data_IF_572681874768
#
_entry.id   IF_572681874768
#
_cell.length_a   1.000
_cell.length_b   1.000
_cell.length_c   1.000
_cell.angle_alpha   90.00
_cell.angle_beta   90.00
_cell.angle_gamma   90.00
#
_symmetry.space_group_name_H-M   'P 1'
#
loop_
_entity.id
_entity.type
_entity.pdbx_description
1 polymer ?
#
# COMPACT_ATOMS: atom_id res chain seq x y z
N UNK A 1 -18.67 21.84 -6.36
CA UNK A 1 -17.85 20.50 -6.53
C UNK A 1 -16.92 20.10 -5.48
N UNK A 2 -16.54 20.95 -5.10
CA UNK A 2 -15.27 21.33 -3.97
C UNK A 2 -15.53 20.58 -2.50
N UNK A 3 -16.69 20.70 -2.16
CA UNK A 3 -17.06 20.31 -0.53
C UNK A 3 -17.27 18.63 -1.43
N UNK A 4 -17.92 18.42 -2.19
CA UNK A 4 -18.16 16.53 -2.58
C UNK A 4 -16.53 16.21 -2.42
N UNK A 5 -15.49 16.73 -3.25
CA UNK A 5 -14.26 16.59 -3.18
C UNK A 5 -13.50 16.22 -1.96
N UNK A 6 -13.61 17.34 -1.04
CA UNK A 6 -13.08 17.39 0.26
C UNK A 6 -13.59 16.23 0.98
N UNK A 7 -14.65 15.75 1.18
CA UNK A 7 -15.41 14.81 1.31
C UNK A 7 -14.97 13.50 0.91
N UNK A 8 -14.00 13.58 -0.29
CA UNK A 8 -13.79 12.12 -0.88
C UNK A 8 -12.35 11.87 -0.43
N UNK A 9 -11.80 13.10 -0.31
CA UNK A 9 -10.41 13.08 -0.06
C UNK A 9 -10.20 12.82 1.66
N UNK A 10 -11.34 13.50 2.66
CA UNK A 10 -10.77 13.34 3.64
C UNK A 10 -11.63 11.65 4.54
N UNK A 11 -12.40 10.97 3.12
CA UNK A 11 -12.34 9.43 3.07
C UNK A 11 -11.02 8.49 3.13
N UNK A 12 -10.46 9.12 1.88
CA UNK A 12 -9.64 8.10 1.94
C UNK A 12 -8.38 8.44 2.68
N UNK A 13 -8.17 9.75 3.11
CA UNK A 13 -7.11 9.93 4.40
C UNK A 13 -7.36 9.51 5.21
N UNK A 14 -8.31 9.53 5.71
CA UNK A 14 -8.82 8.70 7.04
C UNK A 14 -8.73 7.09 7.41
N UNK A 15 -9.15 6.54 6.06
CA UNK A 15 -8.61 5.28 5.28
C UNK A 15 -6.96 4.71 5.80
N UNK A 16 -6.00 5.52 5.01
CA UNK A 16 -4.85 5.36 5.13
C UNK A 16 -4.03 5.21 6.54
N UNK A 17 -4.53 6.43 7.34
CA UNK A 17 -5.02 6.48 8.50
C UNK A 17 -4.91 5.32 9.15
N UNK A 18 -6.01 4.59 9.24
CA UNK A 18 -6.41 3.23 9.85
C UNK A 18 -5.29 1.95 9.30
N UNK A 19 -5.46 1.73 8.26
CA UNK A 19 -4.40 1.01 7.50
C UNK A 19 -2.96 1.34 8.07
N UNK A 20 -2.60 2.51 8.13
CA UNK A 20 -1.57 2.74 8.62
C UNK A 20 -1.21 2.07 9.56
N UNK A 21 -2.36 2.49 11.13
CA UNK A 21 -2.21 1.73 12.46
C UNK A 21 -2.41 0.47 12.96
N UNK A 22 -2.98 -0.15 11.63
CA UNK A 22 -3.27 -1.53 11.76
C UNK A 22 -1.80 -2.27 11.79
N UNK A 23 -1.00 -2.18 10.42
CA UNK A 23 0.06 -1.92 10.03
C UNK A 23 1.20 -1.93 11.11
N UNK A 24 0.91 -0.99 11.72
CA UNK A 24 2.00 -0.47 13.19
C UNK A 24 1.88 -1.43 14.11
N UNK A 25 0.86 -1.73 14.49
CA UNK A 25 0.16 -2.86 15.29
C UNK A 25 0.96 -4.06 14.94
N UNK A 26 0.66 -4.02 13.95
CA UNK A 26 0.94 -5.90 13.30
C UNK A 26 2.71 -5.54 13.54
N UNK A 27 3.09 -5.00 13.09
CA UNK A 27 5.14 -4.75 13.23
C UNK A 27 5.11 -5.34 14.50
N UNK A 28 4.30 -3.91 15.30
CA UNK A 28 4.81 -4.42 17.15
C UNK A 28 4.40 -5.76 17.78
N UNK A 29 3.16 -6.58 16.79
CA UNK A 29 2.92 -8.20 17.03
C UNK A 29 4.09 -8.97 16.99
N UNK A 30 4.23 -8.92 15.60
CA UNK A 30 5.64 -9.84 14.87
C UNK A 30 6.74 -9.60 15.51
N UNK A 31 7.31 -8.37 16.77
CA UNK A 31 8.05 -8.18 17.19
C UNK A 31 8.41 -9.07 18.50
N UNK A 32 6.96 -8.88 19.51
CA UNK A 32 6.43 -9.68 20.23
C UNK A 32 6.73 -10.96 20.12
N UNK A 33 5.98 -11.64 19.03
CA UNK A 33 6.23 -13.02 18.63
C UNK A 33 7.56 -13.44 18.65
N UNK A 34 8.51 -12.74 17.86
CA UNK A 34 10.17 -13.02 17.49
C UNK A 34 10.56 -12.66 19.18
N UNK A 35 10.60 -12.32 19.84
CA UNK A 35 11.47 -12.29 21.10
C UNK A 35 10.44 -13.25 22.27
N UNK A 36 9.44 -13.42 22.03
CA UNK A 36 8.58 -14.97 22.20
C UNK A 36 9.59 -16.28 22.29
N UNK A 37 9.26 -16.58 20.83
CA UNK A 37 10.16 -17.35 20.21
C UNK A 37 11.87 -17.52 20.30
N UNK A 38 12.08 -16.29 20.33
CA UNK A 38 13.85 -16.19 21.02
C UNK A 38 13.87 -16.56 22.64
N UNK A 39 13.23 -16.19 23.60
CA UNK A 39 13.41 -16.20 24.92
C UNK A 39 12.73 -17.91 24.93
N UNK A 40 11.54 -18.23 24.56
CA UNK A 40 11.63 -20.05 24.39
C UNK A 40 12.45 -20.71 24.08
N UNK A 41 12.82 -21.08 22.90
CA UNK A 41 14.05 -21.18 22.29
C UNK A 41 15.05 -21.18 22.90
N UNK A 42 15.67 -20.27 23.57
CA UNK A 42 16.70 -20.15 24.27
C UNK A 42 16.65 -20.94 25.92
N UNK A 43 15.65 -20.89 26.48
CA UNK A 43 15.30 -21.49 27.29
C UNK A 43 15.14 -23.28 27.52
N UNK A 44 14.76 -23.14 26.19
CA UNK A 44 14.97 -24.43 25.50
C UNK A 44 16.00 -25.27 25.76
N UNK A 45 16.88 -24.47 25.05
CA UNK A 45 18.38 -24.62 24.94
C UNK A 45 19.11 -25.13 26.09
N UNK A 46 18.85 -24.15 27.02
CA UNK A 46 19.60 -24.13 28.19
C UNK A 46 19.17 -25.25 29.30
N UNK A 47 17.62 -25.66 28.82
CA UNK A 47 17.09 -26.69 29.97
C UNK A 47 17.84 -28.64 29.43
N UNK A 48 18.35 -28.34 28.16
CA UNK A 48 18.77 -29.54 27.32
C UNK A 48 20.22 -28.96 27.96
N UNK A 49 20.84 -28.29 27.95
CA UNK A 49 22.18 -28.53 28.31
C UNK A 49 22.27 -28.83 29.60
N UNK A 50 21.62 -28.41 30.66
CA UNK A 50 21.27 -28.68 31.87
C UNK A 50 21.10 -30.45 31.97
N UNK A 51 20.28 -30.32 31.51
CA UNK A 51 20.09 -31.89 31.76
C UNK A 51 21.11 -32.67 30.44
N UNK A 52 22.28 -32.35 29.64
CA UNK A 52 23.51 -32.92 29.55
C UNK A 52 24.21 -33.27 30.61
N UNK A 53 24.17 -32.48 31.36
CA UNK A 53 24.87 -32.45 32.82
C UNK A 53 25.96 -31.49 32.81
N UNK A 54 25.72 -30.13 32.20
CA UNK A 54 26.59 -29.16 32.61
C UNK A 54 25.98 -27.89 33.77
N UNK A 55 26.75 -27.66 34.32
CA UNK A 55 26.20 -27.02 35.86
C UNK A 55 25.84 -25.59 34.59
N UNK A 56 24.41 -25.15 34.59
CA UNK A 56 23.70 -24.27 34.00
C UNK A 56 22.73 -23.61 35.11
N UNK A 57 22.94 -22.74 36.35
CA UNK A 57 22.12 -21.85 36.70
C UNK A 57 20.99 -22.01 36.94
N UNK A 58 20.09 -22.04 37.61
CA UNK A 58 18.43 -22.39 37.70
C UNK A 58 17.65 -20.98 36.98
N UNK A 59 18.49 -20.12 38.19
CA UNK A 59 18.06 -18.52 38.14
C UNK A 59 18.37 -18.29 36.54
N UNK A 60 19.07 -18.40 35.68
CA UNK A 60 19.08 -18.32 34.34
C UNK A 60 18.28 -18.78 32.91
N UNK A 61 17.72 -20.08 33.37
CA UNK A 61 16.64 -20.58 33.09
C UNK A 61 15.38 -19.69 33.24
N UNK A 62 15.12 -19.12 34.70
CA UNK A 62 13.88 -18.79 35.39
C UNK A 62 13.92 -17.29 34.36
N UNK A 63 14.77 -16.66 34.15
CA UNK A 63 15.24 -15.07 33.34
C UNK A 63 14.10 -15.91 32.29
N UNK A 64 14.29 -16.15 31.40
CA UNK A 64 14.25 -16.44 30.16
C UNK A 64 12.34 -17.60 30.38
N UNK A 65 12.29 -17.81 31.22
CA UNK A 65 11.16 -18.92 31.33
C UNK A 65 9.77 -16.97 31.87
N UNK A 66 10.52 -16.11 32.58
CA UNK A 66 10.07 -15.26 32.46
C UNK A 66 9.53 -13.91 31.34
N UNK A 67 10.74 -14.01 30.94
CA UNK A 67 10.94 -12.93 29.37
C UNK A 67 10.07 -13.79 28.43
N UNK A 68 9.72 -15.00 28.33
CA UNK A 68 8.46 -16.01 27.30
C UNK A 68 6.63 -15.83 27.70
N UNK A 69 7.07 -15.83 29.36
CA UNK A 69 5.59 -14.91 29.62
C UNK A 69 5.24 -13.92 29.40
N UNK A 70 6.45 -12.95 29.60
CA UNK A 70 5.88 -11.33 29.43
C UNK A 70 6.00 -10.90 27.88
N UNK A 71 6.57 -11.55 26.81
CA UNK A 71 6.44 -11.65 25.36
C UNK A 71 5.27 -12.26 24.66
N UNK A 72 4.99 -13.24 25.80
CA UNK A 72 3.29 -13.88 25.13
C UNK A 72 2.18 -13.06 25.75
N UNK A 73 2.24 -13.00 26.58
CA UNK A 73 1.42 -11.81 27.03
C UNK A 73 1.15 -10.65 26.45
N UNK A 74 2.00 -9.76 25.66
CA UNK A 74 2.22 -8.68 25.42
C UNK A 74 1.60 -8.97 23.29
N UNK A 75 2.03 -10.19 23.25
CA UNK A 75 1.92 -10.63 21.47
C UNK A 75 0.23 -10.88 21.76
N UNK A 76 -0.06 -11.64 22.62
CA UNK A 76 -1.53 -11.69 22.81
C UNK A 76 -2.24 -10.46 23.28
N UNK A 77 -1.59 -9.45 23.67
CA UNK A 77 -2.43 -7.74 24.04
C UNK A 77 -2.40 -7.03 22.60
N UNK A 78 -1.47 -7.46 21.46
CA UNK A 78 -0.97 -7.18 20.57
C UNK A 78 -1.81 -7.45 19.27
N UNK A 79 -2.46 -8.65 19.32
CA UNK A 79 -3.02 -9.68 18.20
C UNK A 79 -3.96 -8.52 17.63
N UNK A 80 -3.92 -8.28 16.23
CA UNK A 80 -4.98 -7.57 15.65
C UNK A 80 -5.32 -8.83 14.37
N UNK A 81 -7.15 -8.18 14.32
CA UNK A 81 -7.64 -9.58 13.53
C UNK A 81 -7.41 -8.71 11.97
N UNK A 82 -7.62 -9.48 10.78
CA UNK A 82 -7.51 -8.92 9.67
C UNK A 82 -7.79 -7.66 9.46
N UNK A 83 -7.73 -7.06 8.55
CA UNK A 83 -8.04 -5.76 7.89
C UNK A 83 -9.53 -6.17 7.68
N UNK A 84 -10.41 -5.20 8.39
CA UNK A 84 -11.90 -5.28 7.25
C UNK A 84 -12.08 -5.10 5.73
N UNK A 85 -12.87 -5.83 5.35
CA UNK A 85 -13.17 -5.44 3.86
C UNK A 85 -13.85 -4.17 3.26
N UNK A 86 -14.58 -3.29 4.18
CA UNK A 86 -15.29 -2.22 3.78
C UNK A 86 -13.60 -0.94 4.52
N UNK A 87 -12.10 -1.39 4.70
CA UNK A 87 -11.17 -0.88 4.67
C UNK A 87 -10.85 -1.27 3.17
N UNK A 88 -10.76 -2.47 2.44
CA UNK A 88 -10.41 -2.54 1.16
C UNK A 88 -10.98 -2.17 0.29
N UNK A 89 -12.16 -1.70 0.20
CA UNK A 89 -13.14 -0.92 -0.68
C UNK A 89 -12.64 0.18 -1.07
N UNK A 90 -12.00 1.37 -0.27
CA UNK A 90 -11.64 2.17 -0.73
C UNK A 90 -10.41 2.24 -2.12
N UNK A 91 -10.36 1.35 -2.35
CA UNK A 91 -9.40 0.97 -3.29
C UNK A 91 -10.05 1.64 -5.00
N UNK A 92 -9.23 2.47 -5.64
CA UNK A 92 -10.06 3.27 -6.87
C UNK A 92 -10.97 2.47 -7.77
N UNK A 93 -10.66 1.53 -7.60
CA UNK A 93 -11.74 0.59 -8.31
C UNK A 93 -12.79 0.08 -8.11
N UNK A 94 -13.46 0.48 -6.86
CA UNK A 94 -14.60 0.10 -6.08
C UNK A 94 -15.86 1.38 -6.00
N UNK A 95 -15.14 2.22 -6.90
CA UNK A 95 -16.39 3.10 -6.28
C UNK A 95 -17.46 2.96 -7.60
N UNK A 96 -18.79 3.43 -7.39
CA UNK A 96 -20.02 3.62 -8.13
C UNK A 96 -19.52 4.90 -8.80
N UNK A 97 -19.38 4.83 -9.72
CA UNK A 97 -19.12 5.72 -10.38
C UNK A 97 -20.43 5.84 -11.39
N UNK A 98 -21.32 7.38 -11.34
CA UNK A 98 -22.43 7.61 -12.45
C UNK A 98 -21.67 7.63 -13.97
N UNK A 99 -20.45 7.59 -13.78
CA UNK A 99 -19.83 7.62 -15.64
C UNK A 99 -19.84 5.86 -15.95
N UNK A 100 -19.53 5.18 -14.78
CA UNK A 100 -19.49 3.70 -15.18
C UNK A 100 -20.61 2.78 -14.68
N UNK A 101 -21.47 2.20 -15.94
CA UNK A 101 -22.29 1.46 -15.42
C UNK A 101 -21.76 0.41 -14.85
N UNK A 102 -22.41 -0.31 -13.45
CA UNK A 102 -22.09 -1.43 -13.14
C UNK A 102 -22.09 -3.19 -13.63
N UNK A 103 -22.61 -2.64 -15.12
CA UNK A 103 -22.62 -4.09 -16.19
C UNK A 103 -21.28 -4.28 -16.11
N UNK A 104 -19.88 -3.42 -16.27
CA UNK A 104 -18.76 -2.84 -17.00
C UNK A 104 -18.12 -3.47 -15.58
N UNK A 105 -18.24 -3.41 -14.59
CA UNK A 105 -17.86 -3.51 -13.38
C UNK A 105 -16.83 -4.68 -13.61
N UNK A 106 -17.97 -5.82 -13.48
CA UNK A 106 -17.13 -7.67 -13.62
C UNK A 106 -16.32 -7.85 -14.93
N UNK A 107 -16.34 -6.93 -15.74
CA UNK A 107 -15.19 -6.80 -16.83
C UNK A 107 -13.95 -6.38 -16.65
N UNK A 108 -14.03 -5.41 -15.39
CA UNK A 108 -12.53 -4.45 -15.20
C UNK A 108 -11.30 -5.89 -14.95
N UNK A 109 -10.17 -5.76 -15.63
CA UNK A 109 -9.24 -6.10 -14.31
C UNK A 109 -8.62 -5.24 -13.59
N UNK A 110 -8.83 -5.50 -12.59
CA UNK A 110 -8.17 -4.75 -11.12
C UNK A 110 -6.71 -4.77 -11.01
N UNK A 111 -6.19 -5.87 -11.69
CA UNK A 111 -4.83 -5.80 -11.48
C UNK A 111 -3.74 -5.12 -12.97
N UNK A 112 -4.59 -5.55 -13.46
CA UNK A 112 -4.02 -5.14 -15.26
C UNK A 112 -5.30 -4.28 -16.55
N UNK A 113 -4.45 -3.89 -17.23
CA UNK A 113 -4.73 -3.07 -18.26
C UNK A 113 -6.20 -3.11 -18.90
N UNK A 114 -6.96 -2.14 -18.59
CA UNK A 114 -8.23 -1.92 -18.88
C UNK A 114 -8.76 -0.92 -20.50
N UNK A 115 -7.98 -1.26 -21.30
CA UNK A 115 -7.77 0.06 -22.59
C UNK A 115 -8.42 -1.16 -23.24
N UNK A 116 -8.61 -2.05 -23.62
CA UNK A 116 -9.63 -2.90 -24.33
C UNK A 116 -10.96 -2.68 -24.43
N UNK A 117 -11.61 -2.16 -22.76
CA UNK A 117 -13.02 -1.82 -22.76
C UNK A 117 -13.29 -0.83 -23.02
N UNK A 118 -12.05 0.41 -23.71
CA UNK A 118 -12.59 1.44 -24.10
C UNK A 118 -12.64 1.60 -25.73
N UNK A 119 -13.70 1.93 -25.94
CA UNK A 119 -14.71 1.78 -27.65
C UNK A 119 -13.76 2.89 -28.17
N UNK A 120 -12.92 2.85 -29.41
CA UNK A 120 -11.74 2.89 -30.13
C UNK A 120 -12.03 4.76 -30.42
N UNK A 121 -13.74 4.94 -31.03
CA UNK A 121 -14.09 6.35 -31.26
C UNK A 121 -13.96 7.02 -30.09
N UNK A 122 -14.42 6.45 -29.13
CA UNK A 122 -14.33 7.35 -27.60
C UNK A 122 -13.06 7.77 -27.44
N UNK A 123 -12.02 7.22 -27.08
CA UNK A 123 -10.68 7.35 -27.41
C UNK A 123 -9.92 8.58 -27.52
N UNK A 124 -10.46 8.66 -29.30
CA UNK A 124 -10.40 9.25 -30.09
C UNK A 124 -10.70 11.17 -29.43
N UNK A 125 -11.62 11.17 -28.98
CA UNK A 125 -12.34 12.39 -28.27
C UNK A 125 -11.41 13.10 -26.70
N UNK A 126 -10.81 11.86 -26.41
CA UNK A 126 -9.94 12.32 -25.30
C UNK A 126 -8.36 13.15 -25.90
N UNK A 127 -7.57 12.76 -27.03
CA UNK A 127 -6.88 13.42 -27.75
C UNK A 127 -6.88 14.41 -28.34
N UNK A 128 -8.15 15.45 -27.95
CA UNK A 128 -7.87 17.40 -28.41
C UNK A 128 -7.69 17.95 -27.61
N UNK A 129 -6.72 17.99 -26.44
CA UNK A 129 -6.48 19.08 -25.62
C UNK A 129 -4.87 19.38 -25.37
N UNK A 130 -4.26 19.22 -25.99
CA UNK A 130 -2.75 19.69 -26.36
C UNK A 130 -2.04 19.50 -27.55
N UNK A 131 -3.07 19.78 -28.65
CA UNK A 131 -2.20 20.60 -29.40
C UNK A 131 -2.10 21.93 -29.37
N UNK A 132 -0.67 22.18 -29.03
CA UNK A 132 -0.12 23.88 -29.22
C UNK A 132 -0.42 24.24 -30.21
N UNK A 133 -1.37 25.79 -30.04
CA UNK A 133 -1.04 26.62 -30.75
C UNK A 133 0.02 27.17 -31.49
N UNK A 134 0.99 25.93 -33.11
CA UNK A 134 1.19 27.29 -34.12
C UNK A 134 1.01 28.18 -34.49
N UNK A 135 1.00 28.98 -34.20
CA UNK A 135 0.97 30.27 -34.73
C UNK A 135 1.84 30.39 -36.00
N UNK A 136 1.17 30.88 -37.07
CA UNK A 136 1.38 30.89 -39.08
C UNK A 136 2.16 32.57 -38.46
N UNK A 137 3.81 32.43 -38.06
CA UNK A 137 4.70 33.54 -38.23
C UNK A 137 4.14 33.80 -40.16
N UNK A 138 3.87 34.78 -40.40
CA UNK A 138 4.21 35.25 -42.19
C UNK A 138 5.53 35.95 -41.58
N UNK A 139 6.54 35.50 -42.33
CA UNK A 139 7.91 35.83 -42.34
C UNK A 139 7.74 36.34 -44.58
N UNK A 140 7.68 37.68 -44.69
CA UNK A 140 8.10 38.10 -46.12
C UNK A 140 9.41 37.43 -46.48
N UNK A 141 9.29 36.71 -47.80
CA UNK A 141 10.23 35.80 -48.72
C UNK A 141 10.99 37.68 -49.29
N UNK A 142 12.02 37.70 -49.40
CA UNK A 142 13.00 38.96 -50.13
C UNK A 142 13.80 37.74 -50.73
N UNK A 143 13.70 38.55 -52.01
CA UNK A 143 14.10 37.69 -53.01
C UNK A 143 15.59 37.98 -53.61
N UNK A 144 16.37 36.93 -53.62
CA UNK A 144 17.56 37.03 -53.57
C UNK A 144 18.16 37.22 -55.21
N UNK A 145 18.33 38.46 -56.03
CA UNK A 145 19.08 38.23 -57.30
C UNK A 145 20.42 38.80 -57.55
N UNK A 146 21.25 39.12 -58.00
CA UNK A 146 22.48 39.16 -58.61
C UNK A 146 23.74 40.00 -57.76
N UNK A 147 24.47 39.55 -57.77
CA UNK A 147 26.35 39.69 -58.19
C UNK A 147 26.73 39.79 -59.23
N UNK A 148 27.92 40.56 -59.88
CA UNK A 148 28.77 41.00 -59.28
C UNK A 148 28.93 42.42 -60.10
N UNK A 149 30.12 43.04 -60.11
CA UNK A 149 30.95 42.94 -60.09
C UNK A 149 31.90 44.22 -59.52
#
# INVERSE_FOLDING_TARGET
>A
MVEKANRCFGRVRNHFTRVRGHFTRLDAFWKAKNLYGQASGTKKCLEIIKASGTEIPQEMIDVFAEQEKLHEAEATKLCVGPLSDSDLTLSPLVFPSRFVEDRFRASFDPYGSNVNLIRSETAFQFITSLEITEEPSEEPLVDVTSVPA
#
